data_IF_622628738773
#
_entry.id   IF_622628738773
#
_cell.length_a   1.000
_cell.length_b   1.000
_cell.length_c   1.000
_cell.angle_alpha   90.00
_cell.angle_beta   90.00
_cell.angle_gamma   90.00
#
_symmetry.space_group_name_H-M   'P 1'
#
loop_
_entity.id
_entity.type
_entity.pdbx_description
1 polymer ?
#
# COMPACT_ATOMS: atom_id res chain seq x y z
N UNK A 1 41.26 -30.02 -10.16
CA UNK A 1 39.63 -29.84 -11.16
C UNK A 1 39.18 -28.50 -9.96
N UNK A 2 38.67 -27.59 -10.65
CA UNK A 2 38.41 -26.48 -10.14
C UNK A 2 37.15 -25.83 -10.65
N UNK A 3 36.04 -26.05 -10.15
CA UNK A 3 34.58 -25.88 -11.08
C UNK A 3 35.08 -24.06 -10.73
N UNK A 4 34.70 -23.97 -12.21
CA UNK A 4 34.58 -22.34 -12.40
C UNK A 4 32.94 -22.09 -12.59
N UNK A 5 32.94 -21.21 -12.02
CA UNK A 5 31.13 -20.57 -11.30
C UNK A 5 31.43 -19.74 -12.36
N UNK A 6 30.27 -19.38 -13.57
CA UNK A 6 30.36 -18.17 -14.69
C UNK A 6 29.37 -17.18 -13.68
N UNK A 7 29.34 -16.28 -13.57
CA UNK A 7 28.34 -15.69 -12.92
C UNK A 7 27.23 -15.39 -13.98
N UNK A 8 26.16 -15.70 -13.24
CA UNK A 8 24.72 -15.85 -14.41
C UNK A 8 24.54 -13.84 -14.94
N UNK A 9 24.40 -13.55 -15.89
CA UNK A 9 24.43 -12.55 -16.23
C UNK A 9 22.80 -12.17 -16.20
N UNK A 10 22.11 -11.37 -15.08
CA UNK A 10 20.70 -11.08 -15.32
C UNK A 10 20.13 -10.59 -17.01
N UNK A 11 18.69 -11.14 -17.37
CA UNK A 11 17.98 -10.96 -18.03
C UNK A 11 18.27 -9.50 -18.35
N UNK A 12 18.24 -8.57 -19.60
CA UNK A 12 17.95 -6.85 -19.85
C UNK A 12 16.53 -6.60 -19.68
N UNK A 13 15.90 -7.65 -19.53
CA UNK A 13 14.15 -7.49 -19.04
C UNK A 13 13.87 -7.26 -17.57
N UNK A 14 14.53 -7.79 -16.62
CA UNK A 14 14.34 -8.14 -15.17
C UNK A 14 15.05 -6.88 -14.71
N UNK A 15 16.08 -6.09 -15.32
CA UNK A 15 16.38 -4.89 -15.03
C UNK A 15 15.96 -3.53 -15.40
N UNK A 16 15.20 -3.96 -15.59
CA UNK A 16 13.89 -2.41 -16.62
C UNK A 16 12.80 -2.35 -15.59
N UNK A 17 12.35 -4.08 -15.18
CA UNK A 17 11.12 -3.77 -14.50
C UNK A 17 11.74 -3.53 -12.79
N UNK A 18 12.74 -3.83 -12.65
CA UNK A 18 13.54 -3.35 -11.10
C UNK A 18 13.47 -2.06 -11.52
N UNK A 19 14.01 -1.25 -12.16
CA UNK A 19 14.40 0.00 -12.05
C UNK A 19 12.95 0.86 -12.51
N UNK A 20 11.51 0.39 -13.03
CA UNK A 20 10.09 0.93 -13.01
C UNK A 20 10.00 1.03 -11.91
N UNK A 21 10.01 -0.34 -11.05
CA UNK A 21 9.08 -0.28 -10.03
C UNK A 21 10.24 0.71 -8.75
N UNK A 22 11.00 0.44 -9.19
CA UNK A 22 12.10 1.85 -7.46
C UNK A 22 11.52 3.11 -7.85
N UNK A 23 11.25 3.34 -9.17
CA UNK A 23 10.33 4.46 -9.36
C UNK A 23 9.37 4.70 -8.83
N UNK A 24 8.41 3.81 -9.10
CA UNK A 24 7.14 4.11 -8.40
C UNK A 24 7.34 3.96 -6.84
N UNK A 25 8.21 3.18 -6.56
CA UNK A 25 8.31 3.21 -5.27
C UNK A 25 8.93 4.66 -4.33
N UNK A 26 10.04 5.30 -5.01
CA UNK A 26 10.43 6.44 -4.72
C UNK A 26 9.17 7.28 -4.80
N UNK A 27 8.00 7.69 -5.83
CA UNK A 27 7.21 8.20 -6.09
C UNK A 27 6.23 8.36 -4.81
N UNK A 28 6.03 6.86 -4.57
CA UNK A 28 4.94 6.92 -3.55
C UNK A 28 5.46 7.12 -1.98
N UNK A 29 6.80 7.11 -1.69
CA UNK A 29 7.67 7.95 -0.51
C UNK A 29 7.80 9.24 -0.41
N UNK A 30 8.01 9.84 -2.01
CA UNK A 30 7.90 10.55 -2.13
C UNK A 30 6.59 12.07 -1.46
N UNK A 31 5.07 11.37 -2.01
CA UNK A 31 3.93 11.63 -2.07
C UNK A 31 3.72 11.52 -0.77
N UNK A 32 3.93 10.71 -0.12
CA UNK A 32 3.97 10.95 1.71
C UNK A 32 4.97 11.67 2.69
N UNK A 33 5.88 12.10 1.87
CA UNK A 33 6.90 12.57 2.94
C UNK A 33 6.29 13.73 3.78
N UNK A 34 5.15 14.38 3.12
CA UNK A 34 4.63 15.56 3.88
C UNK A 34 3.72 14.73 4.83
N UNK A 35 3.25 13.99 4.99
CA UNK A 35 2.72 13.21 6.00
C UNK A 35 3.14 11.88 6.54
N UNK A 36 4.96 11.98 6.97
CA UNK A 36 5.95 11.47 7.71
C UNK A 36 5.94 10.04 7.14
N UNK A 37 6.17 10.60 5.68
CA UNK A 37 6.44 9.18 4.83
C UNK A 37 5.68 7.44 4.98
N UNK A 38 6.50 6.73 4.43
CA UNK A 38 6.08 4.90 4.70
C UNK A 38 7.33 4.93 5.39
N UNK A 39 6.99 3.84 6.46
CA UNK A 39 7.85 3.36 7.28
C UNK A 39 7.76 1.81 7.47
N UNK A 40 9.16 1.42 7.74
CA UNK A 40 8.77 -0.27 7.68
C UNK A 40 8.00 -0.67 9.08
N UNK A 41 7.06 -1.59 9.16
CA UNK A 41 6.70 -2.91 9.82
C UNK A 41 7.52 -2.75 11.16
N UNK A 42 8.33 -3.52 11.36
CA UNK A 42 9.07 -3.54 12.42
C UNK A 42 9.37 -2.44 13.21
N UNK A 43 9.62 -0.80 12.67
CA UNK A 43 10.07 0.20 13.14
C UNK A 43 8.49 0.78 13.75
N UNK A 44 7.71 0.40 13.31
CA UNK A 44 6.02 1.37 13.75
C UNK A 44 5.80 0.46 14.73
N UNK A 45 5.74 -1.05 14.46
CA UNK A 45 5.47 -2.03 15.63
C UNK A 45 6.09 -1.44 17.21
N UNK A 46 7.62 -1.44 17.03
CA UNK A 46 8.83 -0.98 18.02
C UNK A 46 7.85 0.58 19.05
N UNK A 47 7.56 1.12 17.69
CA UNK A 47 6.81 2.62 18.69
C UNK A 47 5.52 2.49 19.35
N UNK A 48 4.37 1.45 18.33
CA UNK A 48 3.19 1.01 18.75
C UNK A 48 3.08 0.60 20.00
N UNK A 49 4.63 -0.33 20.52
CA UNK A 49 4.89 -1.13 21.85
C UNK A 49 4.90 -0.25 22.73
N UNK A 50 5.72 0.59 22.71
CA UNK A 50 6.63 1.49 23.27
C UNK A 50 5.48 2.82 23.86
N UNK A 51 4.00 2.87 23.09
CA UNK A 51 3.23 4.22 22.98
C UNK A 51 2.17 3.45 24.14
N UNK A 52 1.80 2.49 23.78
CA UNK A 52 0.66 1.63 24.10
C UNK A 52 0.50 0.39 25.38
N UNK A 53 1.58 1.47 26.63
CA UNK A 53 1.78 0.77 27.73
C UNK A 53 0.24 0.65 28.57
N UNK A 54 -0.17 -0.36 28.27
CA UNK A 54 -1.57 -0.51 28.80
C UNK A 54 -2.99 -1.23 27.71
N UNK A 55 -2.84 -1.20 26.70
CA UNK A 55 -4.32 -1.54 25.48
C UNK A 55 -3.15 -2.22 24.18
N UNK A 56 -2.31 -3.71 24.19
CA UNK A 56 -1.97 -3.90 23.36
C UNK A 56 -2.97 -4.54 21.95
N UNK A 57 -2.83 -3.29 20.96
CA UNK A 57 -3.38 -3.32 19.95
C UNK A 57 -2.05 -3.59 19.27
N UNK A 58 -1.53 -4.93 18.49
CA UNK A 58 -0.67 -5.10 17.63
C UNK A 58 -0.40 -4.73 16.63
N UNK A 59 0.39 -4.52 15.51
CA UNK A 59 0.56 -3.69 14.21
C UNK A 59 -0.36 -5.00 13.90
N UNK A 60 0.13 -5.92 13.60
CA UNK A 60 -0.61 -6.89 12.70
C UNK A 60 -2.07 -7.28 12.84
N UNK A 61 -2.93 -7.26 14.02
CA UNK A 61 -4.10 -6.84 14.58
C UNK A 61 -4.81 -6.12 13.93
N UNK A 62 -3.61 -4.61 13.58
CA UNK A 62 -4.75 -3.57 12.81
C UNK A 62 -4.36 -3.62 11.09
N UNK A 63 -3.74 -4.38 10.72
CA UNK A 63 -3.68 -4.70 9.03
C UNK A 63 -4.98 -6.07 9.11
N UNK A 64 -5.17 -6.90 9.77
CA UNK A 64 -5.67 -7.76 9.56
C UNK A 64 -7.12 -7.45 9.66
N UNK A 65 -7.75 -6.86 10.24
CA UNK A 65 -8.78 -6.11 11.25
C UNK A 65 -9.19 -5.11 10.11
N UNK A 66 -7.67 -4.68 9.17
CA UNK A 66 -8.70 -3.54 7.94
C UNK A 66 -8.17 -2.10 8.29
N UNK A 67 -7.69 -1.82 9.94
CA UNK A 67 -7.74 -0.77 10.34
C UNK A 67 -6.76 0.22 9.45
N UNK A 68 -5.60 -0.69 9.20
CA UNK A 68 -4.98 0.13 8.33
C UNK A 68 -4.60 -0.94 7.11
N UNK A 69 -3.51 0.01 5.93
CA UNK A 69 -2.83 -0.83 5.32
C UNK A 69 -1.22 -0.57 4.97
N UNK A 70 -0.81 -1.07 4.75
CA UNK A 70 0.52 -1.45 4.00
C UNK A 70 1.20 -2.07 2.63
N UNK A 71 1.98 -2.43 2.20
CA UNK A 71 2.59 -2.97 0.98
C UNK A 71 3.88 -3.19 1.02
N UNK A 72 3.95 -4.22 0.30
CA UNK A 72 5.47 -5.04 0.17
C UNK A 72 6.42 -4.39 -1.07
N UNK A 73 7.59 -3.94 -0.59
CA UNK A 73 8.30 -3.47 -1.13
C UNK A 73 10.03 -4.08 -0.73
N UNK A 74 10.52 -4.68 -1.76
CA UNK A 74 11.88 -5.26 -1.56
C UNK A 74 12.25 -6.35 -0.11
N UNK A 75 11.22 -7.26 -0.02
CA UNK A 75 11.04 -8.02 1.14
C UNK A 75 10.72 -7.24 2.19
N UNK A 76 10.31 -6.43 2.06
CA UNK A 76 9.84 -5.75 3.46
C UNK A 76 8.67 -4.89 3.32
N UNK A 77 7.69 -5.03 4.41
CA UNK A 77 6.28 -4.38 4.47
C UNK A 77 6.66 -3.07 5.33
N UNK A 78 6.41 -2.35 4.28
CA UNK A 78 6.11 -0.83 4.78
C UNK A 78 4.65 -0.06 4.50
N UNK A 79 4.82 0.72 5.84
CA UNK A 79 3.74 1.39 6.14
C UNK A 79 3.20 2.85 5.89
N UNK A 80 2.42 3.61 4.95
CA UNK A 80 2.26 5.05 4.95
C UNK A 80 1.90 5.77 6.65
N UNK A 81 2.44 6.39 6.61
CA UNK A 81 2.49 6.87 7.87
C UNK A 81 1.18 7.99 8.21
N UNK A 82 0.57 8.81 6.83
CA UNK A 82 -0.67 9.62 7.22
C UNK A 82 -1.99 8.99 7.27
N UNK A 83 -2.19 7.57 7.73
CA UNK A 83 -3.07 6.73 8.18
C UNK A 83 -2.74 6.99 10.21
N UNK A 84 -2.14 7.87 10.68
CA UNK A 84 -2.27 7.58 12.15
C UNK A 84 -1.96 9.43 11.90
N UNK A 85 -1.99 9.80 13.03
CA UNK A 85 -1.88 10.67 14.20
C UNK A 85 -0.12 10.67 14.83
N UNK A 86 0.19 12.02 14.25
CA UNK A 86 1.80 11.82 14.66
C UNK A 86 2.09 12.16 16.21
N UNK A 87 0.96 12.55 17.39
CA UNK A 87 1.12 12.99 18.29
C UNK A 87 1.16 11.24 19.11
N UNK A 88 0.43 10.87 19.20
CA UNK A 88 -0.24 9.59 19.51
C UNK A 88 -0.45 8.18 18.93
N UNK A 89 -0.20 8.33 17.76
CA UNK A 89 -0.05 7.07 16.84
C UNK A 89 -1.63 6.57 16.79
N UNK A 90 -2.45 7.41 17.17
CA UNK A 90 -3.99 6.44 16.75
C UNK A 90 -4.20 7.06 15.63
N UNK A 91 -5.02 5.86 15.00
CA UNK A 91 -5.53 5.45 13.58
C UNK A 91 -6.58 6.98 13.21
N UNK A 92 -6.16 7.66 11.88
CA UNK A 92 -6.98 8.33 11.37
C UNK A 92 -8.16 7.81 10.42
N UNK A 93 -9.77 8.48 11.18
CA UNK A 93 -11.05 8.13 10.27
C UNK A 93 -10.81 8.30 8.90
N UNK A 94 -10.05 9.36 8.48
CA UNK A 94 -10.20 9.58 6.77
C UNK A 94 -9.76 8.78 5.89
N UNK A 95 -8.50 8.06 6.25
CA UNK A 95 -8.16 7.25 5.66
C UNK A 95 -8.29 5.86 5.79
N UNK A 96 -9.06 5.71 6.52
CA UNK A 96 -9.87 4.26 6.76
C UNK A 96 -11.28 4.43 6.07
N UNK A 97 -11.89 5.48 6.23
CA UNK A 97 -13.44 5.14 5.09
C UNK A 97 -12.91 5.00 3.55
N UNK A 98 -11.94 6.34 3.03
CA UNK A 98 -11.61 5.58 2.13
C UNK A 98 -11.20 4.25 1.92
N UNK A 99 -10.11 3.28 2.69
CA UNK A 99 -9.83 2.11 2.31
C UNK A 99 -10.77 1.81 2.26
N UNK A 100 -12.11 1.57 3.07
CA UNK A 100 -13.36 0.45 3.29
C UNK A 100 -14.01 1.02 1.83
N UNK A 101 -13.87 2.15 1.22
CA UNK A 101 -14.61 2.26 0.13
C UNK A 101 -13.51 1.63 -1.19
N UNK A 102 -12.54 1.11 -1.20
CA UNK A 102 -12.05 0.60 -1.81
C UNK A 102 -11.04 -1.08 -1.55
N UNK A 103 -12.25 -1.28 -0.65
CA UNK A 103 -11.70 -2.53 -0.06
C UNK A 103 -12.17 -3.81 -1.13
N UNK A 104 -11.48 -4.93 -1.30
CA UNK A 104 -11.82 -6.11 -2.12
C UNK A 104 -11.34 -5.37 -3.83
N UNK A 105 -11.06 -4.32 -4.04
CA UNK A 105 -10.99 -3.57 -5.53
C UNK A 105 -9.54 -3.88 -5.72
N UNK A 106 -8.60 -2.60 -4.60
CA UNK A 106 -6.83 -2.21 -4.59
C UNK A 106 -6.85 -3.53 -3.36
N UNK A 107 -5.67 -3.44 -3.77
CA UNK A 107 -4.50 -4.12 -2.38
C UNK A 107 -4.09 -2.89 -2.07
N UNK A 108 -2.99 -3.42 -0.96
CA UNK A 108 -2.08 -2.37 -0.07
C UNK A 108 -0.93 -1.21 -1.27
N UNK A 109 -0.24 -1.61 -2.10
CA UNK A 109 0.73 -1.26 -3.26
C UNK A 109 -0.30 0.11 -3.66
N UNK A 110 -1.80 -0.46 -4.63
CA UNK A 110 -2.86 0.16 -5.19
C UNK A 110 -3.25 1.36 -4.46
N UNK A 111 -3.40 1.01 -2.84
CA UNK A 111 -4.45 1.83 -2.13
C UNK A 111 -3.01 3.36 -1.80
N UNK A 112 -1.59 2.52 -1.85
CA UNK A 112 -0.97 3.80 -1.28
C UNK A 112 -0.51 4.56 -2.65
N UNK A 113 -0.50 3.95 -3.75
CA UNK A 113 -0.28 5.07 -5.39
C UNK A 113 -1.10 5.85 -5.70
N UNK A 114 -2.62 5.16 -5.32
CA UNK A 114 -3.88 5.85 -5.99
C UNK A 114 -3.74 7.16 -4.87
N UNK A 115 -3.06 7.08 -3.16
CA UNK A 115 -3.45 8.14 -2.58
C UNK A 115 -2.41 8.86 -2.92
N UNK A 116 -1.48 8.80 -3.32
CA UNK A 116 -0.37 10.23 -3.74
C UNK A 116 -0.35 10.62 -5.18
N UNK A 117 -1.07 9.81 -6.23
CA UNK A 117 -0.89 10.34 -7.66
C UNK A 117 -2.16 11.06 -7.53
N UNK A 118 -2.19 12.09 -8.30
CA UNK A 118 -3.43 12.91 -9.04
C UNK A 118 -4.47 12.06 -9.98
N UNK A 119 -5.45 12.23 -9.54
CA UNK A 119 -6.70 11.71 -9.45
C UNK A 119 -7.54 12.65 -10.39
N UNK A 120 -8.75 11.97 -11.47
CA UNK A 120 -9.21 12.73 -12.62
C UNK A 120 -10.35 13.29 -11.66
N UNK A 121 -10.87 12.63 -10.93
CA UNK A 121 -11.88 12.80 -10.11
C UNK A 121 -11.81 13.80 -8.90
N UNK A 122 -10.70 14.29 -8.84
CA UNK A 122 -10.33 15.20 -8.08
C UNK A 122 -9.57 16.51 -8.88
N UNK A 123 -10.02 16.79 -9.76
CA UNK A 123 -9.28 17.39 -11.06
C UNK A 123 -7.80 17.61 -10.91
N UNK A 124 -7.58 16.27 -11.00
CA UNK A 124 -5.86 16.68 -11.16
C UNK A 124 -4.85 16.10 -9.88
N UNK A 125 -5.89 16.55 -8.50
CA UNK A 125 -5.29 17.10 -7.21
C UNK A 125 -5.11 15.42 -6.64
N UNK A 126 -3.86 15.11 -5.98
CA UNK A 126 -4.27 13.76 -4.95
C UNK A 126 -4.92 14.07 -3.70
N UNK A 127 -5.72 12.32 -4.02
CA UNK A 127 -6.35 11.92 -2.77
C UNK A 127 -5.64 12.67 -1.53
N UNK A 128 -4.07 12.51 -1.24
CA UNK A 128 -3.85 12.53 0.04
C UNK A 128 -3.54 14.02 0.16
N UNK A 129 -3.66 14.85 -0.74
CA UNK A 129 -3.34 16.06 -0.24
C UNK A 129 -5.13 16.91 0.11
N UNK A 130 -6.01 16.43 -0.35
CA UNK A 130 -7.34 16.79 -0.39
C UNK A 130 -8.02 16.30 1.00
N UNK A 131 -7.09 15.05 1.56
CA UNK A 131 -7.88 14.46 2.94
C UNK A 131 -8.33 14.91 3.71
N UNK A 132 -7.78 16.18 4.38
CA UNK A 132 -8.09 17.10 5.15
C UNK A 132 -9.16 17.72 4.59
N UNK A 133 -8.87 18.42 3.49
CA UNK A 133 -9.47 19.96 2.90
C UNK A 133 -10.59 19.51 2.35
N UNK A 134 -11.07 18.30 1.79
CA UNK A 134 -12.22 17.55 1.22
C UNK A 134 -12.56 16.28 1.34
N UNK A 135 -12.69 15.50 2.18
CA UNK A 135 -13.14 14.39 2.38
C UNK A 135 -14.27 14.08 1.57
N UNK A 136 -15.10 14.41 1.97
CA UNK A 136 -16.44 13.47 0.39
C UNK A 136 -16.43 14.25 -0.62
N UNK A 137 -15.30 15.05 -1.46
CA UNK A 137 -14.66 14.63 -2.88
C UNK A 137 -14.16 13.42 -2.94
N UNK A 138 -12.77 13.17 -1.93
CA UNK A 138 -11.95 11.90 -1.84
C UNK A 138 -12.80 10.66 -2.21
N UNK A 139 -14.05 10.34 -1.13
CA UNK A 139 -14.90 9.53 -0.92
C UNK A 139 -15.89 9.14 -2.08
N UNK A 140 -16.07 10.15 -2.99
CA UNK A 140 -16.56 10.13 -4.35
C UNK A 140 -15.47 9.43 -5.20
N UNK A 141 -14.24 10.03 -5.47
CA UNK A 141 -13.55 9.83 -5.94
C UNK A 141 -13.47 7.97 -5.69
N UNK A 142 -13.05 7.84 -4.61
CA UNK A 142 -12.95 6.32 -4.60
C UNK A 142 -14.09 5.48 -4.88
N UNK A 143 -15.55 5.82 -4.59
CA UNK A 143 -16.50 5.52 -4.97
C UNK A 143 -16.58 5.06 -6.57
N UNK A 144 -16.15 6.15 -7.12
CA UNK A 144 -15.86 6.05 -8.78
C UNK A 144 -15.19 5.05 -9.20
N UNK A 145 -14.04 5.04 -8.55
CA UNK A 145 -12.96 4.08 -9.14
C UNK A 145 -13.29 2.78 -8.61
N UNK A 146 -13.85 2.45 -7.47
CA UNK A 146 -14.88 0.68 -7.48
C UNK A 146 -15.54 0.70 -8.27
N UNK A 147 -16.33 1.40 -8.88
CA UNK A 147 -17.43 1.52 -9.66
C UNK A 147 -16.90 0.77 -10.91
N UNK A 148 -15.30 1.39 -11.56
CA UNK A 148 -14.97 0.89 -12.26
C UNK A 148 -14.44 -0.22 -12.31
N UNK A 149 -13.54 -0.64 -11.38
CA UNK A 149 -12.99 -1.45 -11.14
C UNK A 149 -14.02 -2.46 -11.06
N UNK A 150 -15.31 -2.85 -11.21
CA UNK A 150 -16.11 -3.62 -11.03
C UNK A 150 -16.95 -3.91 -12.09
N UNK A 151 -16.81 -3.21 -13.33
CA UNK A 151 -16.85 -3.16 -14.50
C UNK A 151 -18.06 -1.82 -15.37
N UNK A 152 -18.33 -1.40 -14.70
CA UNK A 152 -18.47 -0.20 -14.87
C UNK A 152 -18.22 0.53 -16.18
N UNK A 153 -18.48 0.84 -17.61
CA UNK A 153 -17.46 1.50 -18.76
C UNK A 153 -18.04 2.85 -18.72
N UNK A 154 -19.32 3.85 -18.59
CA UNK A 154 -19.30 5.16 -18.82
C UNK A 154 -18.48 6.05 -18.78
N UNK A 155 -17.13 5.73 -18.24
CA UNK A 155 -16.04 6.89 -18.74
C UNK A 155 -14.71 6.02 -19.32
N UNK A 156 -14.27 5.66 -20.35
CA UNK A 156 -13.11 4.34 -20.99
C UNK A 156 -12.39 6.36 -21.35
N UNK A 157 -11.20 6.51 -20.16
CA UNK A 157 -10.27 7.24 -20.49
C UNK A 157 -9.17 7.47 -19.44
N UNK A 158 -9.69 7.58 -18.01
CA UNK A 158 -9.00 8.22 -16.56
C UNK A 158 -9.07 7.54 -15.53
N UNK A 159 -9.37 6.32 -15.52
CA UNK A 159 -9.84 5.62 -13.98
C UNK A 159 -8.31 5.07 -13.92
N UNK A 160 -8.23 5.08 -12.46
CA UNK A 160 -6.63 4.22 -12.24
C UNK A 160 -6.48 3.04 -12.12
N UNK A 161 -7.76 2.20 -11.36
CA UNK A 161 -8.41 0.69 -11.75
C UNK A 161 -8.15 0.17 -13.49
N UNK A 162 -8.31 1.33 -14.20
CA UNK A 162 -8.13 0.72 -15.55
C UNK A 162 -6.24 0.75 -16.11
N UNK A 163 -5.99 1.56 -15.37
CA UNK A 163 -4.09 1.79 -15.27
C UNK A 163 -3.56 1.46 -15.17
N UNK A 164 -4.06 1.08 -13.45
CA UNK A 164 -3.42 -0.56 -12.80
C UNK A 164 -3.28 -2.02 -13.78
N UNK A 165 -4.50 -1.99 -14.32
CA UNK A 165 -4.81 -3.66 -15.07
C UNK A 165 -4.07 -3.76 -16.07
N UNK A 166 -3.27 -2.83 -16.58
CA UNK A 166 -2.07 -2.96 -17.71
C UNK A 166 -0.53 -2.94 -16.53
N UNK A 167 -0.47 -2.99 -15.53
CA UNK A 167 0.73 -3.22 -14.94
C UNK A 167 0.87 -3.94 -13.96
N UNK A 168 1.04 -5.29 -14.94
CA UNK A 168 1.29 -6.36 -13.83
C UNK A 168 2.57 -6.32 -12.29
N UNK A 169 2.00 -5.88 -11.39
CA UNK A 169 2.78 -6.01 -10.16
C UNK A 169 2.59 -7.40 -9.94
N UNK A 170 3.64 -8.33 -9.44
CA UNK A 170 3.89 -9.32 -9.09
C UNK A 170 3.97 -9.39 -7.77
N UNK A 171 3.05 -8.92 -6.93
CA UNK A 171 3.18 -9.70 -5.74
C UNK A 171 2.97 -10.77 -5.39
N UNK A 172 4.54 -11.46 -4.64
CA UNK A 172 4.41 -12.59 -4.40
C UNK A 172 3.01 -12.92 -2.80
N UNK A 173 2.37 -14.14 -3.32
CA UNK A 173 1.72 -14.36 -1.86
C UNK A 173 2.19 -14.59 -0.74
N UNK A 174 1.65 -13.80 -0.11
CA UNK A 174 2.28 -13.74 1.56
C UNK A 174 1.54 -15.40 2.26
N UNK A 175 2.92 -16.03 1.80
CA UNK A 175 2.68 -17.73 2.43
C UNK A 175 2.63 -17.71 3.47
N UNK A 176 1.18 -18.49 4.16
CA UNK A 176 0.67 -18.72 5.17
C UNK A 176 1.00 -20.39 5.31
N UNK A 177 2.49 -19.75 5.62
CA UNK A 177 3.23 -21.40 6.25
C UNK A 177 2.72 -21.49 7.70
N UNK A 178 1.80 -22.01 8.04
CA UNK A 178 1.19 -22.75 9.30
C UNK A 178 1.87 -24.05 9.31
N UNK A 179 2.88 -23.47 10.71
CA UNK A 179 3.59 -25.11 11.63
C UNK A 179 2.77 -25.82 11.51
N UNK A 180 3.06 -26.91 11.03
CA UNK A 180 2.49 -28.29 11.15
C UNK A 180 2.95 -28.81 12.76
N UNK A 181 1.30 -29.06 13.55
CA UNK A 181 2.43 -30.11 14.47
C UNK A 181 2.95 -31.35 14.50
N UNK A 182 4.51 -31.29 14.83
CA UNK A 182 4.35 -33.08 14.67
C UNK A 182 3.81 -33.65 15.94
N UNK A 183 3.02 -35.02 15.69
CA UNK A 183 2.74 -35.84 16.59
C UNK A 183 3.46 -37.03 16.79
N UNK A 184 4.39 -36.69 17.68
CA UNK A 184 5.28 -37.58 18.47
C UNK A 184 4.65 -38.83 19.25
N UNK A 185 4.63 -39.60 19.16
CA UNK A 185 4.33 -40.58 20.29
C UNK A 185 2.86 -41.35 20.45
#
# INVERSE_FOLDING_TARGET
MGTSIEPVTPAPDEKKAGLAGDRDFAAVRAGCQATGGAVRESDLAGWLEKRQRGDAVSLAKLIISGNIFGFEWQGNFWVPMFQFDFRDLSIRQAPRMVRAELEGVFDGWALAVWFVQPCVWLNGRSPLHLLEADLPAVLEAARSERLVATGWTGKPGASFATALRGRSHHAPAASAEAAGPGTGE
#
